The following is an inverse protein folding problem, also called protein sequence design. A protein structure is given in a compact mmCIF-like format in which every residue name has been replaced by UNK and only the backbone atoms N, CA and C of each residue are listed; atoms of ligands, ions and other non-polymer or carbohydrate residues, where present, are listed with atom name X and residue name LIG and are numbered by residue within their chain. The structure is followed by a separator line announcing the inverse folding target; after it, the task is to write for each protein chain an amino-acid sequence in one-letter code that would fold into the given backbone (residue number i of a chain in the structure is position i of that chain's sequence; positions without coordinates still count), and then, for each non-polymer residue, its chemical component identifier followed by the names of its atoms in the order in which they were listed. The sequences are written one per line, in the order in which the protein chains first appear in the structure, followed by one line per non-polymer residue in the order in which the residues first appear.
data_IF_659065574546
#
_entry.id   IF_659065574546
#
_cell.length_a   1.000
_cell.length_b   1.000
_cell.length_c   1.000
_cell.angle_alpha   90.00
_cell.angle_beta   90.00
_cell.angle_gamma   90.00
#
_symmetry.space_group_name_H-M   'P 1'
#
loop_
_entity.id
_entity.type
_entity.pdbx_description
1 polymer ?
#
# COMPACT_ATOMS: atom_id res chain seq x y z
N UNK A 1 -9.13 16.15 -14.85
CA UNK A 1 -8.01 15.84 -14.60
C UNK A 1 -7.86 15.47 -13.10
N UNK A 2 -8.35 13.93 -13.12
CA UNK A 2 -8.51 13.28 -11.78
C UNK A 2 -7.01 13.07 -11.61
N UNK A 3 -6.43 13.99 -10.32
CA UNK A 3 -5.62 14.15 -9.58
C UNK A 3 -5.66 13.27 -8.62
N UNK A 4 -6.47 11.90 -7.97
CA UNK A 4 -7.14 11.45 -7.22
C UNK A 4 -6.25 10.07 -7.67
N UNK A 5 -4.55 10.31 -7.15
CA UNK A 5 -3.80 9.11 -7.33
C UNK A 5 -4.28 7.89 -6.63
N UNK A 6 -4.55 6.78 -6.55
CA UNK A 6 -4.47 5.29 -6.00
C UNK A 6 -3.37 5.71 -5.08
N UNK A 7 -3.48 5.86 -3.45
CA UNK A 7 -2.35 5.58 -2.71
C UNK A 7 -2.10 4.55 -3.45
N UNK A 8 -0.29 4.33 -3.19
CA UNK A 8 0.76 3.64 -3.36
C UNK A 8 1.22 3.24 -1.83
N UNK A 9 1.71 1.47 -1.81
CA UNK A 9 1.93 1.09 -0.29
C UNK A 9 3.38 0.31 -0.99
N UNK A 10 4.56 0.30 -0.13
CA UNK A 10 5.82 -0.29 -0.03
C UNK A 10 5.62 -1.62 1.19
N UNK A 11 6.59 -2.48 1.10
CA UNK A 11 6.93 -3.37 1.86
C UNK A 11 8.61 -3.49 2.12
N UNK A 12 9.34 -2.38 2.28
CA UNK A 12 10.59 -2.26 2.33
C UNK A 12 11.22 -3.44 3.61
N UNK A 13 10.69 -2.57 4.42
CA UNK A 13 10.41 -2.72 6.16
C UNK A 13 10.97 -4.54 6.11
N UNK A 14 9.49 -5.20 5.16
CA UNK A 14 9.85 -6.75 5.45
C UNK A 14 9.06 -6.81 6.38
N UNK A 15 7.81 -6.55 7.09
CA UNK A 15 6.95 -6.35 7.69
C UNK A 15 5.65 -7.35 7.67
N UNK A 16 5.50 -8.02 8.63
CA UNK A 16 4.08 -9.29 7.84
C UNK A 16 2.82 -8.60 7.84
N UNK A 17 2.65 -7.30 8.53
CA UNK A 17 1.69 -6.25 8.52
C UNK A 17 1.50 -5.15 8.52
N UNK A 18 0.58 -4.10 7.41
CA UNK A 18 0.81 -2.95 7.00
C UNK A 18 -0.46 -2.52 7.46
N UNK A 19 -1.19 -1.45 7.92
CA UNK A 19 -2.18 -1.14 8.46
C UNK A 19 -2.34 0.42 7.33
N UNK A 20 -3.16 0.19 6.78
CA UNK A 20 -3.72 1.54 6.03
C UNK A 20 -5.46 2.35 5.76
N UNK A 21 -5.37 3.76 5.91
CA UNK A 21 -6.07 4.33 5.55
C UNK A 21 -7.60 4.17 4.57
N UNK A 22 -6.49 3.24 3.67
CA UNK A 22 -7.44 3.07 2.37
C UNK A 22 -7.92 1.59 1.91
N UNK A 23 -9.14 1.41 1.67
CA UNK A 23 -9.68 0.06 0.85
C UNK A 23 -9.29 -0.35 -0.46
N UNK A 24 -8.57 0.61 -1.19
CA UNK A 24 -8.61 0.70 -2.39
C UNK A 24 -6.74 1.34 -2.93
N UNK A 25 -6.09 0.51 -2.77
CA UNK A 25 -4.62 0.89 -2.89
C UNK A 25 -3.74 -0.07 -4.28
N UNK A 26 -2.48 0.46 -4.14
CA UNK A 26 -1.42 -0.17 -4.94
C UNK A 26 -0.30 -0.61 -4.09
N UNK A 27 -0.11 -2.33 -3.90
CA UNK A 27 0.87 -2.69 -3.44
C UNK A 27 2.11 -2.53 -4.62
N UNK A 28 3.39 -2.04 -4.46
CA UNK A 28 4.62 -2.14 -5.27
C UNK A 28 5.61 -3.60 -4.48
N UNK A 29 5.32 -3.66 -3.56
CA UNK A 29 5.85 -4.54 -3.03
C UNK A 29 6.88 -4.39 -2.66
N UNK A 30 8.11 -4.58 -2.39
CA UNK A 30 9.59 -3.76 -2.17
C UNK A 30 10.46 -2.63 -2.88
N UNK A 31 11.24 -2.17 -2.35
CA UNK A 31 11.73 -1.22 -3.29
C UNK A 31 12.50 -1.86 -4.61
N UNK A 32 12.59 -1.20 -6.03
CA UNK A 32 13.24 -1.86 -6.97
C UNK A 32 15.06 -1.66 -6.43
N UNK A 33 15.91 -3.00 -6.71
CA UNK A 33 15.13 -4.21 -7.88
C UNK A 33 14.24 -5.23 -7.66
N UNK A 34 14.05 -4.93 -6.54
CA UNK A 34 12.80 -6.18 -6.07
C UNK A 34 11.39 -6.32 -6.10
N UNK A 35 10.87 -5.06 -6.65
CA UNK A 35 9.50 -4.90 -6.74
C UNK A 35 9.17 -6.04 -7.59
N UNK A 36 8.29 -6.32 -7.67
CA UNK A 36 6.99 -7.02 -8.87
C UNK A 36 5.87 -6.10 -9.53
N UNK A 37 5.20 -6.81 -10.58
CA UNK A 37 4.54 -6.18 -11.32
C UNK A 37 3.23 -5.77 -9.53
N UNK A 38 3.50 -3.90 -10.23
CA UNK A 38 2.12 -3.58 -8.99
C UNK A 38 1.09 -3.99 -9.22
N UNK A 39 0.48 -4.35 -8.39
CA UNK A 39 -0.92 -5.11 -7.90
C UNK A 39 -1.91 -3.92 -7.37
N UNK A 40 -2.79 -3.98 -8.01
CA UNK A 40 -3.56 -2.76 -7.11
C UNK A 40 -4.53 -4.03 -6.39
N UNK A 41 -4.60 -3.56 -5.00
CA UNK A 41 -5.61 -4.20 -3.94
C UNK A 41 -7.21 -3.35 -3.89
N UNK A 42 -7.93 -3.88 -3.89
CA UNK A 42 -9.53 -3.60 -3.47
C UNK A 42 -9.67 -4.46 -2.62
N UNK A 43 -10.20 -3.79 -0.63
CA UNK A 43 -10.58 -4.77 0.52
C UNK A 43 -12.08 -4.85 0.30
N UNK A 44 -12.94 -4.34 -1.07
CA UNK A 44 -14.25 -4.08 -0.84
C UNK A 44 -15.08 -3.64 0.77
N UNK A 45 -15.59 -4.64 1.04
CA UNK A 45 -16.29 -4.75 2.22
C UNK A 45 -15.13 -5.49 3.18
N UNK A 46 -14.40 -5.82 3.04
CA UNK A 46 -13.07 -6.41 3.93
C UNK A 46 -12.20 -5.70 4.67
N UNK A 47 -11.91 -5.88 5.92
CA UNK A 47 -10.90 -5.05 6.86
C UNK A 47 -9.24 -5.69 6.63
N UNK A 48 -9.03 -6.67 5.38
CA UNK A 48 -7.84 -7.11 5.65
C UNK A 48 -7.71 -7.58 4.07
N UNK A 49 -6.65 -7.61 3.70
CA UNK A 49 -6.19 -8.32 2.19
C UNK A 49 -4.57 -8.49 2.27
N UNK A 50 -4.58 -9.73 1.78
CA UNK A 50 -3.28 -10.04 1.23
C UNK A 50 -2.96 -9.98 -0.26
N UNK A 51 -1.48 -8.81 -0.24
CA UNK A 51 -1.06 -9.18 -1.67
C UNK A 51 -0.75 -10.72 -1.88
N UNK A 52 -1.04 -11.22 -3.07
CA UNK A 52 -0.49 -12.45 -3.84
C UNK A 52 0.86 -12.39 -4.17
N UNK A 53 1.77 -11.24 -4.04
CA UNK A 53 3.00 -11.66 -4.39
C UNK A 53 3.87 -11.30 -3.19
N UNK A 54 3.77 -10.32 -2.54
CA UNK A 54 4.40 -9.78 -1.29
C UNK A 54 3.99 -10.77 -0.23
N UNK A 55 2.89 -11.28 0.06
CA UNK A 55 2.85 -11.99 0.84
C UNK A 55 2.28 -11.10 2.33
N UNK A 56 2.06 -9.80 2.39
CA UNK A 56 1.98 -8.76 2.96
C UNK A 56 0.45 -8.54 3.24
N UNK A 57 0.53 -8.52 4.56
CA UNK A 57 -1.20 -8.50 5.01
C UNK A 57 -1.33 -6.75 5.20
N UNK A 58 -2.30 -6.55 3.98
CA UNK A 58 -2.87 -5.17 4.54
C UNK A 58 -4.15 -5.26 5.78
N UNK A 59 -4.52 -4.54 6.36
CA UNK A 59 -5.14 -4.41 7.27
C UNK A 59 -6.19 -2.71 7.58
N UNK A 60 -6.96 -2.44 7.11
CA UNK A 60 -7.88 -1.11 7.07
C UNK A 60 -8.24 -0.87 8.87
N UNK A 61 -7.50 0.28 8.66
CA UNK A 61 -7.77 1.13 9.92
C UNK A 61 -8.34 2.50 9.43
N UNK A 62 -9.46 2.34 9.86
CA UNK A 62 -10.09 3.70 9.70
C UNK A 62 -10.01 4.62 10.46
N UNK A 63 -9.08 4.64 11.41
CA UNK A 63 -8.25 5.94 12.26
C UNK A 63 -7.39 6.75 11.28
N UNK A 64 -6.68 5.90 10.41
CA UNK A 64 -5.58 6.19 9.45
C UNK A 64 -6.22 7.37 8.22
N UNK A 65 -6.16 8.35 8.06
CA UNK A 65 -6.84 9.18 6.29
C UNK A 65 -6.46 8.46 5.60
N UNK A 66 -7.00 8.59 4.33
CA UNK A 66 -6.81 8.33 2.83
C UNK A 66 -5.35 8.45 2.59
N UNK A 67 -4.76 7.78 2.13
CA UNK A 67 -3.62 7.69 2.01
C UNK A 67 -2.22 7.44 2.81
N UNK A 68 -2.83 7.23 4.32
CA UNK A 68 -1.54 6.74 4.92
C UNK A 68 -1.26 5.76 5.73
N UNK A 69 -0.37 5.30 5.85
CA UNK A 69 -0.36 3.80 6.67
C UNK A 69 0.41 3.41 7.91
N UNK A 70 0.61 2.47 8.46
CA UNK A 70 1.01 2.30 9.29
C UNK A 70 1.87 1.15 9.39
N UNK A 71 3.33 0.63 9.33
CA UNK A 71 4.49 1.79 9.64
C UNK A 71 4.05 3.51 8.48
N UNK A 72 4.32 4.52 8.87
CA UNK A 72 4.23 5.20 7.52
C UNK A 72 5.59 5.20 6.80
N UNK A 73 6.59 4.81 7.09
CA UNK A 73 7.69 4.46 5.44
C UNK A 73 7.33 3.21 4.94
N UNK A 74 5.90 2.67 5.41
CA UNK A 74 5.41 1.54 4.07
C UNK A 74 4.57 2.70 2.99
N UNK A 75 4.55 3.82 3.14
CA UNK A 75 3.92 4.22 1.99
C UNK A 75 4.96 4.62 1.23
N UNK A 76 4.41 4.56 0.02
CA UNK A 76 5.21 5.20 -1.22
C UNK A 76 5.28 6.37 -1.66
N UNK A 77 5.82 7.08 -1.48
CA UNK A 77 5.91 8.34 -1.92
C UNK A 77 6.40 8.30 -3.13
N UNK A 78 5.68 8.55 -4.64
CA UNK A 78 6.57 8.47 -5.83
C UNK A 78 7.26 9.98 -5.89
N UNK A 79 8.69 9.72 -5.73
CA UNK A 79 9.58 11.42 -5.48
C UNK A 79 9.95 11.29 -7.44
N UNK A 80 8.72 11.58 -7.93
CA UNK A 80 8.41 12.30 -9.21
C UNK A 80 8.04 13.50 -9.27
N UNK A 81 8.65 14.31 -8.64
CA UNK A 81 8.54 15.87 -8.09
C UNK A 81 10.02 16.34 -8.20
N UNK A 82 11.03 16.23 -9.46
CA UNK A 82 11.84 16.78 -9.85
C UNK A 82 11.24 17.38 -11.50
#
# INVERSE_FOLDING_TARGET
MAEHGVPHFQNDLGVATIHVGAREFMCIGARPPFDHPHIFIDMGDSDEAICSYCSTLYKFDPSLGSGRCEPPECKWADEVAA
#
